data_IF_473130868409
#
_entry.id   IF_473130868409
#
_cell.length_a   1.000
_cell.length_b   1.000
_cell.length_c   1.000
_cell.angle_alpha   90.00
_cell.angle_beta   90.00
_cell.angle_gamma   90.00
#
_symmetry.space_group_name_H-M   'P 1'
#
loop_
_entity.id
_entity.type
_entity.pdbx_description
1 polymer ?
#
# COMPACT_ATOMS: atom_id res chain seq x y z
N UNK A 1 22.81 -10.95 15.19
CA UNK A 1 21.36 -10.27 15.06
C UNK A 1 21.14 -9.06 14.89
N UNK A 2 21.42 -9.38 13.63
CA UNK A 2 21.37 -7.47 12.94
C UNK A 2 19.92 -6.97 13.38
N UNK A 3 20.01 -5.25 13.08
CA UNK A 3 18.87 -4.58 14.06
C UNK A 3 18.04 -4.80 13.10
N UNK A 4 17.92 -4.97 11.37
CA UNK A 4 16.50 -5.43 10.89
C UNK A 4 15.63 -6.67 11.28
N UNK A 5 16.29 -7.82 11.55
CA UNK A 5 15.03 -8.64 12.11
C UNK A 5 14.24 -7.96 13.65
N UNK A 6 14.32 -7.51 14.01
CA UNK A 6 13.58 -6.81 15.35
C UNK A 6 11.93 -6.35 14.79
N UNK A 7 12.02 -5.15 14.06
CA UNK A 7 11.23 -4.89 13.78
C UNK A 7 10.21 -5.84 13.10
N UNK A 8 10.84 -7.22 12.18
CA UNK A 8 9.95 -7.65 11.13
C UNK A 8 9.32 -8.56 12.42
N UNK A 9 9.82 -9.22 13.44
CA UNK A 9 9.52 -10.03 14.35
C UNK A 9 7.86 -9.29 15.28
N UNK A 10 8.27 -8.22 15.15
CA UNK A 10 6.94 -7.57 16.35
C UNK A 10 6.28 -7.27 15.31
N UNK A 11 6.19 -7.28 13.85
CA UNK A 11 4.88 -6.65 12.96
C UNK A 11 4.22 -7.98 12.70
N UNK A 12 5.28 -9.31 12.54
CA UNK A 12 4.42 -10.70 12.34
C UNK A 12 3.74 -11.21 13.21
N UNK A 13 4.11 -10.25 15.15
CA UNK A 13 3.56 -11.01 16.00
C UNK A 13 1.98 -10.27 16.51
N UNK A 14 2.20 -9.49 15.45
CA UNK A 14 0.54 -7.93 15.75
C UNK A 14 0.22 -7.74 14.47
N UNK A 15 -0.08 -9.02 13.52
CA UNK A 15 -0.21 -8.25 11.79
C UNK A 15 -1.39 -7.22 11.60
N UNK A 16 -2.46 -7.73 12.31
CA UNK A 16 -3.55 -6.27 12.31
C UNK A 16 -2.92 -4.95 12.50
N UNK A 17 -2.33 -5.37 14.04
CA UNK A 17 -2.21 -3.75 14.23
C UNK A 17 -0.81 -2.95 13.14
N UNK A 18 -0.43 -3.81 12.52
CA UNK A 18 0.72 -3.69 11.75
C UNK A 18 0.23 -2.80 10.53
N UNK A 19 -1.01 -4.07 9.94
CA UNK A 19 -1.57 -4.15 8.53
C UNK A 19 -2.16 -2.41 8.50
N UNK A 20 -3.06 -2.35 10.18
CA UNK A 20 -3.97 -1.17 10.10
C UNK A 20 -2.99 0.53 10.30
N UNK A 21 -1.74 0.21 10.89
CA UNK A 21 -1.00 1.05 11.22
C UNK A 21 -0.43 1.73 9.24
N UNK A 22 -0.09 1.15 8.80
CA UNK A 22 0.57 1.23 7.14
C UNK A 22 -0.75 2.01 6.27
N UNK A 23 -1.91 0.97 6.64
CA UNK A 23 -2.99 1.37 5.69
C UNK A 23 -3.47 3.12 6.34
N UNK A 24 -3.54 3.29 7.85
CA UNK A 24 -3.58 4.77 8.14
C UNK A 24 -2.60 5.84 7.53
N UNK A 25 -1.38 5.01 7.66
CA UNK A 25 -0.22 6.08 6.71
C UNK A 25 -0.37 6.18 5.07
N UNK A 26 -0.49 5.40 4.68
CA UNK A 26 -0.50 5.06 3.24
C UNK A 26 -1.43 4.81 2.12
N UNK A 27 -2.52 4.37 3.15
CA UNK A 27 -4.04 4.25 2.58
C UNK A 27 -4.88 5.15 2.16
N UNK A 28 -5.76 4.61 1.65
CA UNK A 28 -7.24 4.98 0.76
C UNK A 28 -8.30 4.20 0.77
N UNK A 29 -9.15 4.62 0.75
CA UNK A 29 -10.69 4.43 0.22
C UNK A 29 -11.13 4.42 -1.04
N UNK A 30 -11.27 3.77 -1.56
CA UNK A 30 -11.87 3.66 -3.44
C UNK A 30 -13.26 3.40 -3.18
N UNK A 31 -14.33 3.91 -3.02
CA UNK A 31 -15.46 3.86 -2.99
C UNK A 31 -15.60 3.82 -4.58
N UNK A 32 -15.89 3.80 -5.74
CA UNK A 32 -15.87 3.16 -6.76
C UNK A 32 -15.50 2.32 -6.91
N UNK A 33 -14.53 1.35 -6.69
CA UNK A 33 -14.08 0.71 -7.23
C UNK A 33 -14.01 -0.63 -5.69
N UNK A 34 -15.52 -0.03 -4.60
CA UNK A 34 -15.19 -1.06 -3.45
C UNK A 34 -14.18 -1.56 -2.84
N UNK A 35 -12.66 -1.26 -2.74
CA UNK A 35 -11.68 -1.54 -2.67
C UNK A 35 -10.73 -0.38 -1.28
N UNK A 36 -10.40 -1.38 -0.27
CA UNK A 36 -8.59 -0.51 0.24
C UNK A 36 -7.97 -0.83 -0.40
N UNK A 37 -6.85 0.49 -0.70
CA UNK A 37 -5.69 0.18 -1.29
C UNK A 37 -4.61 0.82 0.21
N UNK A 38 -3.70 0.99 -0.60
CA UNK A 38 -1.90 1.59 -0.04
C UNK A 38 -1.27 1.47 -1.05
N UNK A 39 -0.14 2.14 -1.00
CA UNK A 39 0.99 2.35 -2.13
C UNK A 39 2.08 2.65 -1.60
N UNK A 40 3.49 2.09 -2.01
CA UNK A 40 4.85 2.58 -1.58
C UNK A 40 5.52 2.26 -2.97
N UNK A 41 6.92 3.20 -2.65
CA UNK A 41 7.89 2.83 -3.73
C UNK A 41 8.37 1.62 -3.86
N UNK A 42 8.39 1.33 -2.78
CA UNK A 42 9.47 0.03 -2.42
C UNK A 42 8.51 -1.16 -2.51
N UNK A 43 8.85 -2.09 -3.37
CA UNK A 43 8.05 -3.36 -3.40
C UNK A 43 8.22 -4.13 -2.16
N UNK A 44 9.43 -4.48 -1.56
CA UNK A 44 9.73 -5.15 0.11
C UNK A 44 8.53 -4.96 0.97
N UNK A 45 7.98 -3.18 1.01
CA UNK A 45 7.18 -3.04 1.93
C UNK A 45 5.95 -3.46 1.52
N UNK A 46 5.47 -3.31 0.28
CA UNK A 46 3.87 -3.78 -0.13
C UNK A 46 4.21 -5.81 -0.06
N UNK A 47 5.17 -6.39 -0.54
CA UNK A 47 5.51 -8.01 -0.25
C UNK A 47 5.46 -7.93 1.49
N UNK A 48 5.46 -7.48 2.20
CA UNK A 48 5.60 -7.76 3.45
C UNK A 48 4.42 -7.30 3.55
N UNK A 49 3.64 -6.56 3.87
CA UNK A 49 1.94 -6.06 4.33
C UNK A 49 1.20 -7.58 3.50
N UNK A 50 1.51 -7.64 2.32
CA UNK A 50 0.58 -8.88 1.60
C UNK A 50 0.66 -10.16 2.40
N UNK A 51 1.95 -10.19 3.00
CA UNK A 51 2.18 -11.64 3.48
C UNK A 51 1.51 -11.68 5.04
N UNK A 52 1.54 -10.64 5.47
CA UNK A 52 1.04 -10.06 7.16
C UNK A 52 -1.15 -9.59 6.87
N UNK A 53 -1.27 -10.09 5.76
CA UNK A 53 -2.71 -10.01 4.90
C UNK A 53 -2.90 -12.05 5.20
N UNK A 54 -1.97 -12.54 4.22
CA UNK A 54 -2.29 -13.10 4.39
C UNK A 54 -2.76 -13.97 5.94
N UNK A 55 -1.56 -13.82 6.70
CA UNK A 55 -1.92 -14.33 7.99
C UNK A 55 -3.43 -14.07 8.62
N UNK A 56 -3.88 -13.28 8.38
CA UNK A 56 -5.33 -12.39 8.67
C UNK A 56 -6.02 -13.38 7.84
N UNK A 57 -6.11 -14.13 6.91
CA UNK A 57 -6.74 -14.14 5.97
C UNK A 57 -8.00 -13.66 5.31
N UNK A 58 -7.05 -12.44 5.03
CA UNK A 58 -7.44 -11.07 3.72
C UNK A 58 -6.89 -11.42 2.78
N UNK A 59 -7.54 -11.68 1.60
CA UNK A 59 -7.31 -11.02 0.50
C UNK A 59 -6.84 -10.07 -0.27
N UNK A 60 -5.83 -10.05 -1.00
CA UNK A 60 -5.24 -8.77 -1.83
C UNK A 60 -4.94 -9.35 -3.42
N UNK A 61 -4.50 -8.13 -3.89
CA UNK A 61 -3.90 -7.63 -5.23
C UNK A 61 -2.63 -6.63 -4.99
N UNK A 62 -1.92 -7.24 -5.75
CA UNK A 62 -0.60 -6.06 -6.08
C UNK A 62 -0.67 -5.51 -7.40
N UNK A 63 -0.64 -4.77 -7.95
CA UNK A 63 -0.73 -3.89 -9.08
C UNK A 63 1.05 -2.66 -8.96
N UNK A 64 1.21 -2.53 -10.33
CA UNK A 64 2.29 -1.86 -10.40
C UNK A 64 1.64 -0.34 -11.32
N UNK A 65 1.61 0.68 -10.62
CA UNK A 65 1.65 1.89 -11.88
C UNK A 65 3.06 2.60 -11.78
N UNK A 66 2.69 3.12 -13.00
CA UNK A 66 3.63 3.86 -13.69
C UNK A 66 3.72 5.55 -13.16
N UNK A 67 3.69 6.04 -11.96
CA UNK A 67 3.47 7.53 -11.77
C UNK A 67 4.24 8.53 -13.00
N UNK A 68 3.26 9.10 -13.66
CA UNK A 68 4.09 10.32 -14.37
C UNK A 68 5.00 11.68 -13.29
N UNK A 69 6.15 11.59 -13.36
CA UNK A 69 6.36 12.59 -12.59
C UNK A 69 6.22 14.00 -12.75
N UNK A 70 5.26 14.45 -13.55
CA UNK A 70 4.79 15.87 -13.43
C UNK A 70 3.65 15.77 -12.09
N UNK A 71 4.20 16.57 -11.42
CA UNK A 71 3.51 17.16 -10.20
C UNK A 71 2.85 19.12 -10.71
N UNK A 72 1.60 18.81 -10.51
CA UNK A 72 1.14 20.73 -10.62
C UNK A 72 1.09 20.92 -8.56
N UNK A 73 1.68 22.25 -8.47
CA UNK A 73 2.04 22.93 -7.36
C UNK A 73 0.73 23.61 -7.25
N UNK A 74 -0.36 23.39 -6.39
CA UNK A 74 -1.46 23.78 -6.27
C UNK A 74 -1.53 25.52 -5.99
N UNK A 75 -0.80 25.63 -5.17
CA UNK A 75 -0.79 27.01 -4.74
C UNK A 75 -0.15 27.86 -6.26
N UNK A 76 1.04 27.75 -6.70
CA UNK A 76 1.57 28.69 -8.22
C UNK A 76 0.87 28.35 -9.23
N UNK A 77 0.44 26.83 -9.42
CA UNK A 77 -0.07 26.13 -10.38
C UNK A 77 1.01 25.91 -11.46
N UNK A 78 2.46 25.78 -10.97
CA UNK A 78 3.57 25.64 -11.84
C UNK A 78 3.85 23.86 -11.75
N UNK A 79 4.02 23.23 -13.22
CA UNK A 79 4.84 21.87 -13.38
C UNK A 79 5.79 21.72 -12.96
N UNK A 80 5.98 20.94 -11.86
CA UNK A 80 7.29 20.29 -11.80
C UNK A 80 7.28 18.58 -12.48
N UNK A 81 8.31 18.98 -13.24
CA UNK A 81 8.60 17.30 -13.51
C UNK A 81 10.14 16.85 -12.82
N UNK A 82 9.55 15.83 -11.97
CA UNK A 82 10.65 14.78 -11.78
C UNK A 82 11.78 14.12 -12.64
N UNK A 83 12.62 14.28 -12.70
CA UNK A 83 13.64 13.55 -13.81
C UNK A 83 13.30 12.21 -14.34
N UNK A 84 12.27 11.12 -13.17
CA UNK A 84 12.40 10.43 -13.58
C UNK A 84 10.85 9.90 -13.18
N UNK A 85 9.93 9.03 -14.43
CA UNK A 85 9.05 8.09 -13.62
C UNK A 85 9.80 7.53 -13.22
N UNK A 86 8.32 6.68 -11.79
CA UNK A 86 8.80 6.01 -10.89
C UNK A 86 7.84 4.77 -10.79
N UNK A 87 7.60 3.60 -10.21
CA UNK A 87 6.88 2.55 -10.16
C UNK A 87 6.47 2.76 -8.70
N UNK A 88 5.17 2.88 -8.79
CA UNK A 88 4.54 2.38 -8.02
C UNK A 88 3.79 1.66 -7.28
N UNK A 89 4.08 0.71 -6.39
CA UNK A 89 3.66 -0.47 -6.12
C UNK A 89 2.29 -0.62 -5.03
N UNK A 90 0.63 -0.92 -5.80
CA UNK A 90 -0.48 -0.50 -4.79
C UNK A 90 -0.94 -2.16 -4.52
N UNK A 91 -1.13 -2.19 -2.91
CA UNK A 91 -1.89 -3.49 -2.10
C UNK A 91 -3.36 -3.46 -2.31
N UNK A 92 -3.95 -4.04 -2.66
CA UNK A 92 -5.73 -3.47 -2.41
C UNK A 92 -6.20 -4.69 -2.05
N UNK A 93 -7.29 -4.09 -0.63
CA UNK A 93 -8.28 -5.43 -0.26
C UNK A 93 -9.29 -4.79 -0.92
N UNK A 94 -10.02 -5.95 -1.44
CA UNK A 94 -11.47 -6.11 -2.49
C UNK A 94 -12.33 -5.90 -1.26
N UNK A 95 -13.56 -5.22 -0.94
CA UNK A 95 -14.85 -5.57 -0.13
C UNK A 95 -15.50 -7.18 -1.30
N UNK A 96 -14.58 -7.48 -1.46
CA UNK A 96 -16.32 -8.76 -2.19
C UNK A 96 -16.83 -9.48 -0.98
N UNK A 97 -16.47 -9.43 0.16
CA UNK A 97 -17.23 -10.37 1.33
C UNK A 97 -18.49 -10.19 1.31
N UNK A 98 -19.30 -9.02 0.62
CA UNK A 98 -21.03 -8.48 0.62
C UNK A 98 -21.44 -9.07 -0.54
N UNK A 99 -21.12 -9.66 -1.37
CA UNK A 99 -22.28 -9.79 -2.67
C UNK A 99 -22.09 -12.20 -2.06
N UNK A 100 -22.96 -11.80 -1.38
CA UNK A 100 -23.42 -13.63 -1.64
C UNK A 100 -23.94 -13.57 -2.90
N UNK A 101 -23.72 -14.01 -4.12
CA UNK A 101 -24.23 -15.40 -5.10
C UNK A 101 -25.38 -16.10 -4.52
#
# INVERSE_FOLDING_TARGET
>A
MDSYDIPLIYLEKYPAEACRGFFDAEGWAEAYYYRIVADNTNSSIIDLFGLLLEKLDINYKIYQCHQNGMFVDPKSGKTYRRNSEFIIYLLAIYGEENITS
#
